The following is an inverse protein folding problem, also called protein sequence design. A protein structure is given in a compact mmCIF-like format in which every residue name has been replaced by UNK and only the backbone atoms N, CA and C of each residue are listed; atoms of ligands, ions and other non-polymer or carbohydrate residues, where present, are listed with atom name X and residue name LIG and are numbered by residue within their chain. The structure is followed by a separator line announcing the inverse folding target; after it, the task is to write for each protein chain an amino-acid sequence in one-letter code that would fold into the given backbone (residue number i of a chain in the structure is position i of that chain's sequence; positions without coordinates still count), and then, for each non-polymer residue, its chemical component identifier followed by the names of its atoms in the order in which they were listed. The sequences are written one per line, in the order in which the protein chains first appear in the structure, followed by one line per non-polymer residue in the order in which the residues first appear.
data_IF_690851683804
#
_entry.id   IF_690851683804
#
_cell.length_a   1.000
_cell.length_b   1.000
_cell.length_c   1.000
_cell.angle_alpha   90.00
_cell.angle_beta   90.00
_cell.angle_gamma   90.00
#
_symmetry.space_group_name_H-M   'P 1'
#
loop_
_entity.id
_entity.type
_entity.pdbx_description
1 polymer ?
#
# COMPACT_ATOMS: atom_id res chain seq x y z
N UNK A 1 5.08 13.38 19.77
CA UNK A 1 6.75 14.26 19.12
C UNK A 1 6.89 12.86 18.37
N UNK A 2 6.37 11.04 18.85
CA UNK A 2 7.56 10.23 17.78
C UNK A 2 6.46 9.94 16.43
N UNK A 3 5.31 10.38 16.36
CA UNK A 3 4.66 10.12 14.83
C UNK A 3 5.19 11.05 13.96
N UNK A 4 5.65 11.99 13.97
CA UNK A 4 6.07 12.84 13.20
C UNK A 4 7.61 12.37 12.95
N UNK A 5 8.33 11.93 14.05
CA UNK A 5 9.66 11.18 13.49
C UNK A 5 9.94 10.26 12.79
N UNK A 6 8.71 9.38 13.06
CA UNK A 6 8.32 7.93 12.26
C UNK A 6 8.22 8.19 11.15
N UNK A 7 7.47 9.22 10.59
CA UNK A 7 6.65 9.97 9.14
C UNK A 7 7.84 10.13 8.40
N UNK A 8 9.11 10.91 8.87
CA UNK A 8 9.64 11.29 8.75
C UNK A 8 11.63 10.76 8.61
N UNK A 9 10.94 9.57 9.35
CA UNK A 9 12.40 8.46 9.11
C UNK A 9 12.20 7.43 7.71
N UNK A 10 10.91 7.67 6.85
CA UNK A 10 10.05 6.65 6.01
C UNK A 10 11.19 7.63 4.93
N UNK A 11 11.82 6.59 4.03
CA UNK A 11 12.37 7.15 2.26
C UNK A 11 11.20 7.40 1.30
N UNK A 12 11.60 8.28 0.87
CA UNK A 12 10.68 9.10 -0.73
C UNK A 12 11.05 8.68 -1.86
N UNK A 13 11.93 7.52 -1.72
CA UNK A 13 12.59 6.66 -3.08
C UNK A 13 11.55 5.58 -3.04
N UNK A 14 11.02 5.18 -4.56
CA UNK A 14 10.34 3.81 -4.56
C UNK A 14 11.46 2.71 -4.62
N UNK A 15 12.48 2.86 -4.50
CA UNK A 15 13.56 1.69 -4.74
C UNK A 15 14.15 1.26 -3.41
N UNK A 16 14.35 2.25 -2.38
CA UNK A 16 14.62 2.25 -0.87
C UNK A 16 13.43 1.75 -0.29
N UNK A 17 11.95 2.01 -0.37
CA UNK A 17 10.54 1.63 -0.09
C UNK A 17 10.79 0.32 -0.13
N UNK A 18 11.05 0.17 -1.38
CA UNK A 18 10.88 -1.71 -2.22
C UNK A 18 11.61 -2.37 -1.30
N UNK A 19 12.88 -2.26 -1.27
CA UNK A 19 13.88 -2.86 -0.67
C UNK A 19 13.90 -3.13 1.44
N UNK A 20 13.41 -1.95 1.98
CA UNK A 20 12.90 -2.36 3.08
C UNK A 20 12.28 -3.52 3.60
N UNK A 21 13.18 -3.72 4.45
CA UNK A 21 12.83 -5.00 5.57
C UNK A 21 11.74 -5.32 6.12
N UNK A 22 10.46 -5.49 5.36
CA UNK A 22 8.85 -5.64 6.57
C UNK A 22 9.36 -6.82 7.67
N UNK A 23 8.93 -6.27 8.74
CA UNK A 23 8.58 -7.34 9.53
C UNK A 23 7.32 -7.91 9.33
N UNK A 24 7.16 -9.30 8.82
CA UNK A 24 5.91 -9.67 8.50
C UNK A 24 5.56 -10.69 9.57
N UNK A 25 6.34 -11.06 10.70
CA UNK A 25 5.31 -11.24 11.91
C UNK A 25 4.66 -10.15 12.44
N UNK A 26 4.86 -8.99 12.35
CA UNK A 26 3.99 -7.91 13.26
C UNK A 26 3.26 -7.69 11.86
N UNK A 27 3.26 -7.51 10.99
CA UNK A 27 2.45 -7.80 9.84
C UNK A 27 1.14 -8.28 10.18
N UNK A 28 1.61 -9.89 10.67
CA UNK A 28 0.63 -10.61 10.55
C UNK A 28 -0.32 -10.56 12.07
N UNK A 29 0.37 -10.24 12.94
CA UNK A 29 0.23 -10.01 14.77
C UNK A 29 -0.71 -8.70 15.33
N UNK A 30 -0.52 -8.21 14.09
CA UNK A 30 -1.49 -6.96 14.44
C UNK A 30 -2.49 -6.42 13.46
N UNK A 31 -2.57 -7.49 12.47
CA UNK A 31 -3.73 -7.38 11.41
C UNK A 31 -3.48 -5.95 10.40
N UNK A 32 -1.73 -5.30 10.28
CA UNK A 32 -1.95 -4.70 9.13
C UNK A 32 -2.41 -4.63 7.64
N UNK A 33 -2.42 -5.69 7.49
CA UNK A 33 -3.67 -6.08 6.15
C UNK A 33 -5.08 -5.16 6.21
N UNK A 34 -5.81 -5.15 7.55
CA UNK A 34 -6.67 -4.54 7.67
C UNK A 34 -6.78 -3.03 6.93
N UNK A 35 -5.89 -2.71 7.75
CA UNK A 35 -5.14 -1.05 7.35
C UNK A 35 -5.29 -1.04 6.36
N UNK A 36 -3.98 -1.88 5.56
CA UNK A 36 -4.01 -1.12 4.08
C UNK A 36 -5.02 -1.49 3.37
N UNK A 37 -5.91 -2.44 3.52
CA UNK A 37 -7.26 -2.42 2.70
C UNK A 37 -8.28 -1.21 2.43
N UNK A 38 -8.27 -1.00 4.18
CA UNK A 38 -9.16 0.18 4.36
C UNK A 38 -8.17 1.75 3.64
N UNK A 39 -7.14 1.39 3.76
CA UNK A 39 -5.81 2.31 3.04
C UNK A 39 -6.39 2.95 1.54
N UNK A 40 -6.48 1.41 1.11
CA UNK A 40 -5.85 0.99 -0.48
C UNK A 40 -7.51 1.54 -0.68
N UNK A 41 -8.83 0.88 -0.80
CA UNK A 41 -10.11 1.69 -0.64
C UNK A 41 -10.12 3.06 -0.82
N UNK A 42 -10.19 3.76 0.23
CA UNK A 42 -9.96 4.97 -0.04
C UNK A 42 -9.25 5.74 -1.32
N UNK A 43 -7.66 5.30 -1.07
CA UNK A 43 -6.63 5.86 -2.03
C UNK A 43 -7.40 6.07 -3.63
N UNK A 44 -7.66 4.92 -3.98
CA UNK A 44 -8.49 4.45 -5.12
C UNK A 44 -9.70 5.28 -5.49
N UNK A 45 -10.64 5.53 -4.46
CA UNK A 45 -11.29 6.23 -4.62
C UNK A 45 -11.44 7.79 -4.77
N UNK A 46 -10.74 8.12 -3.61
CA UNK A 46 -9.69 9.73 -4.07
C UNK A 46 -9.31 10.21 -5.25
N UNK A 47 -8.72 9.00 -6.10
CA UNK A 47 -7.88 8.98 -7.20
C UNK A 47 -8.97 9.36 -8.63
N UNK A 48 -9.92 8.29 -8.12
CA UNK A 48 -10.56 8.83 -9.45
C UNK A 48 -11.49 9.53 -9.16
N UNK A 49 -11.91 10.59 -8.04
CA UNK A 49 -12.78 11.08 -7.34
C UNK A 49 -14.25 10.74 -7.64
N UNK A 50 -14.50 9.77 -8.08
CA UNK A 50 -16.10 9.16 -8.40
C UNK A 50 -16.24 8.32 -7.39
N UNK A 51 -17.48 8.50 -6.98
CA UNK A 51 -17.83 7.28 -5.93
C UNK A 51 -18.40 6.39 -6.89
N UNK A 52 -18.97 6.53 -7.99
CA UNK A 52 -19.37 5.15 -8.46
C UNK A 52 -18.57 4.00 -8.59
N UNK A 53 -17.33 4.08 -8.60
CA UNK A 53 -16.33 2.65 -8.25
C UNK A 53 -17.01 1.81 -6.83
N UNK A 54 -17.40 2.84 -5.94
CA UNK A 54 -17.84 1.69 -4.32
C UNK A 54 -19.59 1.12 -4.75
N UNK A 55 -19.94 1.07 -5.84
CA UNK A 55 -21.28 0.40 -6.07
C UNK A 55 -20.68 -0.92 -6.92
N UNK A 56 -19.55 -0.74 -7.78
CA UNK A 56 -18.53 -1.83 -8.77
C UNK A 56 -18.74 -3.34 -7.46
N UNK A 57 -19.13 -3.83 -7.85
CA UNK A 57 -19.29 -5.00 -6.95
C UNK A 57 -17.77 -5.69 -7.16
N UNK A 58 -16.80 -6.00 -8.21
CA UNK A 58 -15.74 -6.00 -8.56
C UNK A 58 -14.29 -5.19 -7.73
N UNK A 59 -15.37 -3.89 -6.99
CA UNK A 59 -14.36 -3.01 -6.65
C UNK A 59 -13.18 -3.95 -5.41
N UNK A 60 -14.35 -4.30 -4.08
CA UNK A 60 -13.65 -4.52 -3.45
C UNK A 60 -12.64 -6.62 -3.61
N UNK A 61 -13.05 -6.58 -4.35
CA UNK A 61 -11.87 -8.12 -4.74
C UNK A 61 -10.55 -7.07 -5.38
N UNK A 62 -10.96 -6.08 -6.34
CA UNK A 62 -9.42 -5.67 -6.78
C UNK A 62 -8.45 -5.09 -5.37
N UNK A 63 -9.17 -4.16 -4.80
CA UNK A 63 -8.63 -3.60 -3.30
C UNK A 63 -8.12 -5.19 -2.17
N UNK A 64 -8.81 -6.54 -2.25
CA UNK A 64 -8.11 -7.43 -1.49
C UNK A 64 -7.39 -7.78 -2.32
N UNK A 65 -7.66 -8.11 -3.69
CA UNK A 65 -6.13 -8.62 -4.56
C UNK A 65 -4.87 -7.39 -4.17
N UNK A 66 -4.67 -6.78 -4.40
CA UNK A 66 -3.56 -5.44 -3.81
C UNK A 66 -2.88 -5.51 -2.90
N UNK A 67 -4.15 -5.58 -1.49
CA UNK A 67 -3.84 -6.10 -0.48
C UNK A 67 -2.76 -7.42 -0.61
N UNK A 68 -3.11 -8.57 -0.64
CA UNK A 68 -2.52 -9.85 -0.90
C UNK A 68 -1.23 -9.88 -1.64
N UNK A 69 -1.31 -9.05 -2.91
CA UNK A 69 -0.35 -9.13 -3.65
C UNK A 69 0.97 -8.22 -3.28
N UNK A 70 0.63 -7.25 -2.25
CA UNK A 70 1.66 -6.71 -1.11
C UNK A 70 2.71 -7.52 -0.17
N UNK A 71 1.65 -8.53 0.66
CA UNK A 71 2.68 -9.61 1.32
C UNK A 71 3.39 -10.72 0.42
N UNK A 72 2.77 -10.83 -0.56
CA UNK A 72 3.86 -11.97 -1.71
C UNK A 72 5.49 -11.71 -2.09
N UNK A 73 6.34 -11.77 -1.66
CA UNK A 73 7.26 -11.96 -1.55
C UNK A 73 7.89 -11.98 -3.35
N UNK A 74 7.41 -12.28 -3.75
CA UNK A 74 7.69 -12.37 -5.80
C UNK A 74 6.88 -10.48 -5.86
N UNK A 75 6.16 -9.65 -5.25
CA UNK A 75 6.51 -8.45 -5.53
C UNK A 75 7.52 -7.59 -5.31
N UNK A 76 8.79 -8.38 -5.25
CA UNK A 76 9.91 -7.77 -5.11
C UNK A 76 10.56 -7.73 -6.94
N UNK A 77 10.38 -8.53 -7.29
CA UNK A 77 9.98 -9.03 -8.75
C UNK A 77 9.34 -8.85 -9.78
N UNK A 78 7.81 -8.47 -9.01
CA UNK A 78 7.30 -7.62 -10.31
C UNK A 78 6.18 -6.78 -10.16
N UNK A 79 7.39 -5.33 -10.01
CA UNK A 79 6.46 -4.08 -9.43
C UNK A 79 5.77 -4.07 -10.80
N UNK A 80 5.91 -4.71 -12.47
CA UNK A 80 5.22 -4.90 -12.99
C UNK A 80 4.09 -5.55 -12.94
N UNK A 81 3.68 -6.17 -12.29
CA UNK A 81 1.89 -6.75 -12.07
C UNK A 81 1.15 -6.01 -11.64
N UNK A 82 1.56 -5.47 -10.48
CA UNK A 82 0.54 -4.00 -9.64
C UNK A 82 0.43 -3.44 -11.12
N UNK A 83 1.80 -2.39 -11.37
CA UNK A 83 1.99 -1.82 -12.57
C UNK A 83 0.52 -2.33 -13.84
N UNK A 84 0.69 -3.13 -14.35
CA UNK A 84 -0.13 -3.31 -15.09
C UNK A 84 -1.81 -3.67 -14.32
N UNK A 85 -1.81 -4.33 -13.36
CA UNK A 85 -3.16 -3.90 -13.13
C UNK A 85 -3.86 -2.74 -12.73
N UNK A 86 -2.72 -1.78 -12.16
CA UNK A 86 -3.53 -0.46 -11.81
C UNK A 86 -3.66 0.36 -13.41
N UNK A 87 -3.03 -0.16 -14.17
CA UNK A 87 -2.83 0.65 -15.24
C UNK A 87 -3.82 0.29 -16.34
N UNK A 88 -4.27 -1.27 -16.02
CA UNK A 88 -4.86 -2.15 -17.05
C UNK A 88 -6.64 -1.35 -16.36
N UNK A 89 -7.08 -1.56 -14.63
CA UNK A 89 -8.34 -1.30 -14.55
C UNK A 89 -8.71 -0.11 -14.06
N UNK A 90 -7.83 0.90 -13.79
CA UNK A 90 -7.31 2.58 -13.42
C UNK A 90 -6.92 3.58 -14.66
N UNK A 91 -6.60 2.93 -15.60
CA UNK A 91 -5.69 3.90 -16.91
C UNK A 91 -5.56 4.69 -15.79
N UNK A 92 -4.63 4.32 -15.18
CA UNK A 92 -3.05 5.90 -14.51
C UNK A 92 -1.89 6.03 -15.56
N UNK A 93 -1.72 7.27 -15.14
CA UNK A 93 -0.56 7.64 -15.83
C UNK A 93 0.67 7.18 -14.95
N UNK A 94 1.85 5.96 -15.22
CA UNK A 94 2.99 6.35 -14.85
C UNK A 94 3.27 6.67 -14.21
N UNK A 95 3.29 8.21 -13.95
CA UNK A 95 3.08 9.17 -12.82
C UNK A 95 2.80 8.34 -11.75
N UNK A 96 1.35 8.66 -11.74
CA UNK A 96 0.01 8.22 -10.73
C UNK A 96 0.11 6.96 -10.00
N UNK A 97 0.11 6.12 -10.89
CA UNK A 97 0.71 4.33 -10.82
C UNK A 97 1.97 4.71 -9.74
N UNK A 98 3.35 5.27 -9.60
CA UNK A 98 4.14 5.62 -9.00
C UNK A 98 4.24 5.87 -7.89
N UNK A 99 3.16 7.16 -7.90
CA UNK A 99 3.05 7.94 -6.38
C UNK A 99 2.23 6.94 -5.82
N UNK A 100 1.12 6.12 -6.69
CA UNK A 100 0.35 5.47 -5.69
C UNK A 100 1.37 4.71 -4.51
N UNK A 101 1.52 3.91 -5.45
CA UNK A 101 3.05 2.88 -5.21
C UNK A 101 3.70 3.24 -3.57
N UNK A 102 4.55 4.89 -4.40
CA UNK A 102 5.22 5.32 -2.62
C UNK A 102 4.52 5.30 -1.94
N UNK A 103 3.17 6.06 -1.67
CA UNK A 103 2.26 6.11 -0.92
C UNK A 103 2.27 5.21 -0.38
N UNK A 104 1.23 3.80 -1.19
CA UNK A 104 1.21 2.38 -0.54
C UNK A 104 2.48 2.10 0.69
N UNK A 105 3.81 1.42 0.05
CA UNK A 105 4.81 1.24 0.55
C UNK A 105 5.01 2.36 1.73
N UNK A 106 5.00 3.74 1.50
CA UNK A 106 5.20 4.54 3.11
C UNK A 106 4.08 4.17 4.34
N UNK A 107 2.66 3.89 3.99
CA UNK A 107 1.77 3.32 4.41
C UNK A 107 1.99 2.07 5.35
N UNK A 108 2.70 1.09 4.40
CA UNK A 108 3.14 -0.11 5.24
C UNK A 108 4.13 0.12 6.24
N UNK A 109 5.14 0.46 5.85
CA UNK A 109 6.22 0.84 6.52
C UNK A 109 5.69 1.61 8.01
N UNK A 110 5.05 2.59 8.08
CA UNK A 110 4.74 3.06 8.69
C UNK A 110 3.69 2.53 9.68
N UNK A 111 2.84 1.81 9.72
CA UNK A 111 1.94 0.97 10.26
C UNK A 111 2.65 -0.62 11.15
N UNK A 112 3.39 -0.61 10.57
CA UNK A 112 4.88 -2.07 10.82
C UNK A 112 5.61 -1.44 12.06
N UNK A 113 6.30 0.07 11.44
CA UNK A 113 6.98 0.83 12.90
C UNK A 113 6.05 1.09 14.13
N UNK A 114 4.89 2.04 13.77
CA UNK A 114 3.93 1.92 14.75
C UNK A 114 3.72 0.97 15.90
N UNK A 115 2.81 -0.64 14.89
CA UNK A 115 3.10 -1.67 15.71
C UNK A 115 3.86 -2.17 16.41
N UNK A 116 5.28 -2.23 15.85
CA UNK A 116 6.53 -2.13 16.64
C UNK A 116 6.91 -1.98 18.36
N UNK A 117 6.36 -0.09 17.79
CA UNK A 117 7.01 0.88 19.18
C UNK A 117 5.40 0.83 19.96
N UNK A 118 4.13 0.19 19.70
CA UNK A 118 2.71 0.00 20.43
C UNK A 118 3.62 -1.40 21.43
N UNK A 119 4.11 -2.72 20.86
CA UNK A 119 4.69 -3.56 21.23
C UNK A 119 5.86 -3.80 22.40
N UNK A 120 6.51 -2.66 23.01
CA UNK A 120 7.35 -1.99 23.91
C UNK A 120 6.66 -1.68 25.13
#
# INVERSE_FOLDING_TARGET
MALKQLVDSISNTIEELLSYDINWGVYDKHEVQQRMRRWIYKKIIEIFEDNILQEDPYFSNVVDYIVSATKDHHVRVRSSRMLEILNDIFFLLDDETELFMMKMWRFLIFEIKRAEAASL
#
